data_IF_081173628140
#
_entry.id   IF_081173628140
#
_cell.length_a   1.000
_cell.length_b   1.000
_cell.length_c   1.000
_cell.angle_alpha   90.00
_cell.angle_beta   90.00
_cell.angle_gamma   90.00
#
_symmetry.space_group_name_H-M   'P 1'
#
loop_
_entity.id
_entity.type
_entity.pdbx_description
1 polymer ?
#
# COMPACT_ATOMS: atom_id res chain seq x y z
N UNK A 1 -13.81 -15.62 11.81
CA UNK A 1 -14.46 -13.72 11.64
C UNK A 1 -14.71 -13.01 10.22
N UNK A 2 -16.36 -13.18 9.81
CA UNK A 2 -16.59 -12.98 8.98
C UNK A 2 -16.95 -11.86 8.80
N UNK A 3 -15.95 -10.66 8.16
CA UNK A 3 -16.26 -9.78 7.98
C UNK A 3 -16.63 -8.73 6.80
N UNK A 4 -17.66 -7.72 7.04
CA UNK A 4 -18.13 -7.34 5.97
C UNK A 4 -17.65 -6.84 5.20
N UNK A 5 -16.80 -7.21 3.96
CA UNK A 5 -16.29 -6.59 3.25
C UNK A 5 -17.11 -5.73 2.61
N UNK A 6 -16.20 -4.14 2.17
CA UNK A 6 -16.79 -3.53 1.63
C UNK A 6 -17.21 -3.37 0.27
N UNK A 7 -18.38 -3.25 -0.19
CA UNK A 7 -19.07 -3.69 -1.75
C UNK A 7 -18.12 -2.79 -2.39
N UNK A 8 -17.63 -3.49 -3.40
CA UNK A 8 -16.97 -2.98 -4.14
C UNK A 8 -17.16 -3.59 -5.49
N UNK A 9 -16.98 -3.12 -6.73
CA UNK A 9 -16.77 -3.57 -8.01
C UNK A 9 -15.42 -4.64 -8.24
N UNK A 10 -14.93 -5.14 -8.73
CA UNK A 10 -14.11 -6.27 -8.72
C UNK A 10 -13.67 -6.84 -9.93
N UNK A 11 -12.82 -7.13 -10.77
CA UNK A 11 -12.32 -7.79 -11.88
C UNK A 11 -11.49 -9.58 -11.16
N UNK A 12 -11.64 -10.37 -11.71
CA UNK A 12 -10.98 -11.16 -11.57
C UNK A 12 -9.64 -11.58 -12.57
N UNK A 13 -8.06 -11.30 -11.67
CA UNK A 13 -7.14 -11.46 -12.25
C UNK A 13 -6.08 -12.39 -11.70
N UNK A 14 -6.01 -13.41 -12.70
CA UNK A 14 -4.82 -14.51 -12.12
C UNK A 14 -5.59 -15.56 -10.45
N UNK A 15 -7.12 -15.52 -10.62
CA UNK A 15 -7.15 -15.87 -9.13
C UNK A 15 -7.89 -14.90 -8.18
N UNK A 16 -7.45 -13.80 -8.41
CA UNK A 16 -7.58 -12.35 -7.20
C UNK A 16 -8.44 -11.33 -7.55
N UNK A 17 -9.51 -10.87 -7.03
CA UNK A 17 -10.24 -10.13 -6.78
C UNK A 17 -9.84 -8.80 -6.85
N UNK A 18 -9.43 -7.72 -7.62
CA UNK A 18 -8.84 -7.01 -7.70
C UNK A 18 -9.80 -5.28 -8.13
N UNK A 19 -9.88 -4.51 -7.49
CA UNK A 19 -10.59 -3.74 -6.99
C UNK A 19 -10.95 -2.68 -8.47
N UNK A 20 -12.15 -2.15 -8.90
CA UNK A 20 -11.99 -1.90 -10.50
C UNK A 20 -13.25 -0.76 -10.32
N UNK A 21 -13.44 -0.06 -9.50
CA UNK A 21 -14.05 1.42 -9.32
C UNK A 21 -13.04 2.33 -9.11
N UNK A 22 -13.42 3.73 -9.59
CA UNK A 22 -12.68 4.77 -9.69
C UNK A 22 -11.92 5.11 -8.78
N UNK A 23 -11.04 6.23 -8.62
CA UNK A 23 -10.15 6.31 -7.41
C UNK A 23 -11.04 7.80 -6.70
N UNK A 24 -11.96 8.20 -7.47
CA UNK A 24 -13.04 9.03 -6.79
C UNK A 24 -14.43 8.39 -5.61
N UNK A 25 -14.29 7.03 -6.15
CA UNK A 25 -15.31 6.29 -5.18
C UNK A 25 -14.75 5.39 -4.26
N UNK A 26 -13.53 5.06 -4.48
CA UNK A 26 -12.32 4.67 -3.32
C UNK A 26 -12.12 5.77 -2.30
N UNK A 27 -11.79 7.25 -2.92
CA UNK A 27 -11.67 8.01 -1.98
C UNK A 27 -12.75 8.24 -0.66
N UNK A 28 -13.98 8.44 -1.30
CA UNK A 28 -14.80 8.68 -0.47
C UNK A 28 -15.20 7.56 0.18
N UNK A 29 -15.67 6.28 -0.58
CA UNK A 29 -15.25 4.86 0.71
C UNK A 29 -14.47 5.26 2.26
N UNK A 30 -13.41 5.17 1.66
CA UNK A 30 -12.31 5.69 2.03
C UNK A 30 -13.01 6.66 3.40
N UNK A 31 -12.94 7.69 3.25
CA UNK A 31 -13.71 9.23 4.06
C UNK A 31 -14.53 8.58 4.96
N UNK A 32 -15.63 8.01 4.26
CA UNK A 32 -16.84 7.39 5.16
C UNK A 32 -16.52 6.35 6.16
N UNK A 33 -15.26 5.35 6.02
CA UNK A 33 -14.83 4.47 6.67
C UNK A 33 -13.97 5.18 7.81
N UNK A 34 -13.32 5.98 7.89
CA UNK A 34 -12.70 6.66 8.75
C UNK A 34 -13.32 7.85 9.53
N UNK A 35 -14.55 8.06 9.28
CA UNK A 35 -15.52 9.42 9.89
C UNK A 35 -16.49 8.69 10.98
N UNK A 36 -16.16 6.80 11.07
CA UNK A 36 -16.82 6.28 12.10
C UNK A 36 -15.83 5.25 12.85
N UNK A 37 -16.17 5.00 13.99
CA UNK A 37 -15.51 3.70 14.61
C UNK A 37 -15.70 2.26 13.82
N UNK A 38 -14.86 1.84 13.09
CA UNK A 38 -15.05 0.64 12.30
C UNK A 38 -13.91 -0.28 12.56
N UNK A 39 -14.09 -1.54 12.32
CA UNK A 39 -13.06 -2.34 12.54
C UNK A 39 -11.98 -2.12 11.33
N UNK A 40 -10.63 -2.26 11.34
CA UNK A 40 -9.61 -1.87 10.37
C UNK A 40 -10.05 -2.46 8.87
N UNK A 41 -9.91 -1.24 8.02
CA UNK A 41 -9.96 -1.93 6.73
C UNK A 41 -8.86 -1.92 5.65
N UNK A 42 -8.36 -3.06 5.59
CA UNK A 42 -6.87 -3.65 5.13
C UNK A 42 -7.31 -3.40 3.53
N UNK A 43 -5.64 -2.71 3.00
CA UNK A 43 -5.70 -2.23 1.84
C UNK A 43 -4.48 -3.12 1.77
N UNK A 44 -4.17 -3.78 0.55
CA UNK A 44 -3.19 -3.98 -0.13
C UNK A 44 -2.96 -3.60 -1.68
N UNK A 45 -1.98 -3.38 -1.98
CA UNK A 45 -1.53 -2.65 -3.50
C UNK A 45 -0.62 -3.57 -4.54
N UNK A 46 -1.02 -5.00 -4.96
CA UNK A 46 -0.65 -5.77 -5.55
C UNK A 46 0.18 -5.40 -6.70
N UNK A 47 1.03 -5.55 -7.27
CA UNK A 47 1.49 -5.18 -8.59
C UNK A 47 1.76 -7.12 -9.74
N UNK A 48 1.56 -6.61 -10.21
CA UNK A 48 1.56 -8.06 -11.38
C UNK A 48 3.09 -8.99 -10.96
N UNK A 49 4.39 -8.78 -10.41
CA UNK A 49 4.91 -9.54 -10.30
C UNK A 49 4.51 -10.06 -8.47
N UNK A 50 3.85 -9.40 -8.00
CA UNK A 50 3.45 -9.69 -6.56
C UNK A 50 2.23 -10.67 -6.90
N UNK A 51 1.44 -10.58 -7.92
CA UNK A 51 -0.05 -11.94 -8.39
C UNK A 51 0.75 -13.09 -8.58
N UNK A 52 1.69 -13.02 -9.31
CA UNK A 52 2.50 -14.33 -9.95
C UNK A 52 3.32 -14.79 -8.72
N UNK A 53 3.95 -14.03 -7.68
CA UNK A 53 4.44 -14.59 -6.93
C UNK A 53 3.55 -15.55 -6.02
N UNK A 54 2.71 -14.51 -5.87
CA UNK A 54 1.00 -15.40 -4.88
C UNK A 54 0.56 -16.68 -5.58
N UNK A 55 0.86 -16.74 -6.72
CA UNK A 55 0.22 -17.79 -7.35
C UNK A 55 1.52 -19.05 -6.65
N UNK A 56 2.95 -19.40 -6.98
CA UNK A 56 3.60 -19.93 -6.49
C UNK A 56 3.78 -20.02 -4.68
N UNK A 57 3.72 -19.12 -4.34
CA UNK A 57 3.44 -18.81 -2.13
C UNK A 57 2.47 -19.27 -1.74
N UNK A 58 2.01 -20.04 -0.99
CA UNK A 58 0.43 -20.19 -0.46
C UNK A 58 0.21 -19.28 0.33
N UNK A 59 1.16 -18.87 1.23
CA UNK A 59 1.17 -18.09 1.95
C UNK A 59 0.87 -16.85 2.02
N UNK A 60 1.50 -16.11 0.59
CA UNK A 60 1.43 -14.55 0.12
C UNK A 60 0.00 -14.63 -0.84
N UNK A 61 -0.84 -15.76 -0.91
CA UNK A 61 -1.57 -15.96 -1.62
C UNK A 61 -2.99 -16.02 -0.81
N UNK A 62 -2.24 -16.41 0.56
CA UNK A 62 -3.81 -16.46 1.81
C UNK A 62 -3.72 -15.08 2.31
N UNK A 63 -2.46 -14.30 2.35
CA UNK A 63 -2.43 -12.93 3.15
C UNK A 63 -2.88 -11.59 1.68
N UNK A 64 -3.01 -12.18 0.57
CA UNK A 64 -3.77 -10.99 0.10
C UNK A 64 -5.33 -11.87 -0.05
N UNK A 65 -5.79 -12.48 0.30
CA UNK A 65 -7.27 -12.92 -0.31
C UNK A 65 -7.80 -12.45 1.29
N UNK A 66 -6.84 -12.50 2.45
CA UNK A 66 -7.72 -11.65 3.44
C UNK A 66 -7.51 -9.98 3.63
N UNK A 67 -7.20 -9.16 2.47
CA UNK A 67 -7.48 -8.14 2.67
C UNK A 67 -9.16 -8.24 2.16
N UNK A 68 -9.41 -6.42 2.44
CA UNK A 68 -10.52 -6.02 2.30
C UNK A 68 -10.37 -5.41 0.76
N UNK A 69 -9.54 -4.56 0.56
CA UNK A 69 -9.25 -4.33 -0.88
C UNK A 69 -7.75 -4.29 -1.59
N UNK A 70 -8.18 -4.95 -2.36
CA UNK A 70 -6.49 -5.76 -3.58
C UNK A 70 -6.75 -4.02 -4.75
N UNK A 71 -5.79 -3.07 -4.44
CA UNK A 71 -5.70 -2.47 -5.36
C UNK A 71 -4.49 -2.56 -6.69
N UNK A 72 -4.98 -2.54 -7.69
CA UNK A 72 -4.01 -2.76 -8.65
C UNK A 72 -2.74 -1.68 -8.49
N UNK A 73 -1.59 -2.18 -8.47
CA UNK A 73 -0.62 -1.09 -8.35
C UNK A 73 0.39 -0.98 -9.34
N UNK A 74 0.09 -0.44 -10.63
CA UNK A 74 0.86 -0.13 -11.75
C UNK A 74 0.34 -0.34 -13.04
N UNK A 75 1.15 -0.02 -14.05
CA UNK A 75 0.47 0.04 -15.78
C UNK A 75 0.15 -1.52 -15.87
N UNK A 76 0.80 -2.54 -15.82
CA UNK A 76 0.74 -3.78 -15.98
C UNK A 76 -0.13 -4.59 -15.96
N UNK A 77 -0.83 -4.38 -14.80
CA UNK A 77 -1.84 -5.10 -14.27
C UNK A 77 -3.55 -4.46 -14.83
N UNK A 78 -3.49 -2.94 -15.32
CA UNK A 78 -4.08 -2.10 -16.53
C UNK A 78 -4.13 -2.65 -17.58
N UNK A 79 -3.01 -2.58 -18.13
CA UNK A 79 -3.06 -3.52 -19.31
C UNK A 79 -3.11 -5.32 -19.68
N UNK A 80 -2.77 -5.68 -18.66
CA UNK A 80 -3.01 -7.37 -18.68
C UNK A 80 -4.76 -7.19 -18.56
N UNK A 81 -5.36 -6.55 -17.92
CA UNK A 81 -6.64 -6.46 -17.92
C UNK A 81 -7.19 -5.93 -19.01
N UNK A 82 -6.91 -5.11 -19.31
CA UNK A 82 -7.49 -4.74 -21.14
C UNK A 82 -7.12 -5.38 -21.98
N UNK A 83 -5.76 -6.52 -21.95
CA UNK A 83 -5.76 -7.85 -23.01
C UNK A 83 -6.66 -8.76 -23.23
N UNK A 84 -6.79 -8.85 -21.52
CA UNK A 84 -8.00 -10.30 -21.16
C UNK A 84 -9.21 -9.72 -21.18
N UNK A 85 -9.41 -8.10 -21.40
CA UNK A 85 -10.95 -7.91 -22.04
C UNK A 85 -11.20 -8.35 -23.20
N UNK A 86 -9.71 -7.85 -24.15
CA UNK A 86 -10.04 -7.87 -25.52
C UNK A 86 -10.25 -9.44 -26.06
N UNK A 87 -9.53 -10.09 -25.59
CA UNK A 87 -9.49 -11.67 -25.72
C UNK A 87 -10.30 -12.83 -25.55
N UNK A 88 -11.18 -12.26 -24.34
CA UNK A 88 -11.71 -12.83 -23.78
C UNK A 88 -13.64 -12.04 -23.22
N UNK A 89 -13.47 -11.18 -23.79
CA UNK A 89 -14.66 -10.40 -23.84
C UNK A 89 -15.20 -10.32 -22.06
N UNK A 90 -13.88 -10.05 -21.81
CA UNK A 90 -14.17 -9.57 -19.99
C UNK A 90 -13.91 -8.00 -19.14
N UNK A 91 -14.68 -7.82 -18.44
CA UNK A 91 -14.41 -6.57 -18.15
C UNK A 91 -13.23 -6.03 -18.02
N UNK A 92 -12.98 -5.34 -18.11
CA UNK A 92 -11.22 -4.45 -17.73
C UNK A 92 -11.84 -3.71 -16.42
N UNK A 93 -10.41 -3.10 -15.83
CA UNK A 93 -9.71 -2.56 -15.06
C UNK A 93 -10.16 -0.73 -15.84
N UNK A 94 -11.03 -0.37 -14.80
CA UNK A 94 -11.11 1.50 -15.37
C UNK A 94 -10.21 2.39 -15.39
N UNK A 95 -9.52 2.11 -14.01
CA UNK A 95 -8.86 3.09 -13.75
C UNK A 95 -7.57 2.33 -13.14
N UNK A 96 -6.21 2.91 -13.46
CA UNK A 96 -5.06 2.84 -12.34
C UNK A 96 -4.97 3.53 -11.27
N UNK A 97 -4.77 2.70 -9.93
CA UNK A 97 -4.89 3.47 -8.87
C UNK A 97 -3.70 3.28 -8.13
N UNK A 98 -2.53 4.51 -8.62
CA UNK A 98 -1.10 4.18 -7.56
C UNK A 98 -0.99 4.16 -6.52
N UNK A 99 -0.07 3.04 -5.57
CA UNK A 99 0.14 3.55 -3.79
C UNK A 99 0.24 4.45 -3.50
N UNK A 100 1.00 5.60 -4.01
CA UNK A 100 1.66 6.49 -3.93
C UNK A 100 0.54 7.70 -3.97
N UNK A 101 -0.10 7.61 -5.43
CA UNK A 101 -1.37 8.59 -5.18
C UNK A 101 -2.22 8.59 -4.28
N UNK A 102 -2.46 7.10 -3.84
CA UNK A 102 -3.35 7.27 -2.73
C UNK A 102 -2.97 7.12 -1.32
N UNK A 103 -1.71 6.92 -1.05
CA UNK A 103 -1.24 7.08 0.39
C UNK A 103 -1.22 8.85 0.13
N UNK A 104 -0.61 9.36 -0.64
CA UNK A 104 -0.61 11.10 -0.74
C UNK A 104 -2.49 11.57 -0.62
N UNK A 105 -3.35 10.89 -0.95
CA UNK A 105 -4.69 11.48 -0.25
C UNK A 105 -5.49 11.07 0.84
N UNK A 106 -4.57 9.93 1.23
CA UNK A 106 -5.13 9.45 2.67
C UNK A 106 -4.48 10.35 4.08
N UNK A 107 -3.06 11.27 3.62
CA UNK A 107 -2.68 11.99 4.20
C UNK A 107 -3.02 13.31 4.41
N UNK A 108 -3.53 13.77 3.01
CA UNK A 108 -4.25 15.04 2.81
C UNK A 108 -5.96 14.80 3.89
N UNK A 109 -6.67 13.34 3.88
CA UNK A 109 -7.77 13.54 4.90
C UNK A 109 -7.49 13.95 5.99
N UNK A 110 -6.32 13.03 6.40
CA UNK A 110 -5.40 12.87 8.19
C UNK A 110 -5.23 14.11 8.49
N UNK A 111 -4.53 15.18 7.57
CA UNK A 111 -4.35 16.63 8.03
C UNK A 111 -5.96 17.46 8.39
N UNK A 112 -6.33 17.28 7.12
CA UNK A 112 -7.88 18.00 6.96
C UNK A 112 -8.85 17.59 8.17
N UNK A 113 -8.95 16.34 8.46
CA UNK A 113 -9.74 15.51 9.54
C UNK A 113 -8.80 15.94 11.24
N UNK A 114 -7.54 15.98 10.96
CA UNK A 114 -6.82 15.72 12.55
C UNK A 114 -6.63 13.94 12.61
N UNK A 115 -6.80 13.18 11.58
CA UNK A 115 -6.20 12.03 12.36
C UNK A 115 -5.03 11.71 12.29
N UNK A 116 -4.59 10.78 13.82
CA UNK A 116 -3.03 10.22 13.57
C UNK A 116 -2.72 9.33 12.94
N UNK A 117 -1.60 9.65 11.84
CA UNK A 117 -1.38 8.77 11.07
C UNK A 117 0.33 8.02 11.56
N UNK A 118 0.40 6.37 11.58
CA UNK A 118 1.55 6.12 11.87
C UNK A 118 2.07 5.51 11.00
N UNK A 119 3.33 5.25 10.31
CA UNK A 119 4.36 4.56 9.17
C UNK A 119 4.90 3.43 10.67
N UNK A 120 4.82 2.39 10.16
CA UNK A 120 5.29 0.73 10.58
C UNK A 120 6.52 0.35 9.30
N UNK A 121 7.78 0.22 9.62
CA UNK A 121 9.17 0.47 8.78
C UNK A 121 9.42 1.65 8.18
N UNK A 122 10.14 1.21 7.17
CA UNK A 122 10.71 2.50 6.34
C UNK A 122 12.27 2.74 6.87
N UNK A 123 13.09 1.59 6.66
CA UNK A 123 14.98 2.20 6.63
C UNK A 123 14.95 3.84 6.50
N UNK A 124 15.13 4.51 7.37
CA UNK A 124 15.65 5.91 7.09
C UNK A 124 14.65 7.04 7.36
N UNK A 125 13.55 6.68 7.84
CA UNK A 125 12.61 7.68 7.51
C UNK A 125 12.33 8.68 8.70
N UNK A 126 12.99 8.34 9.63
CA UNK A 126 13.21 9.18 11.18
C UNK A 126 13.44 10.24 10.85
N UNK A 127 14.77 10.90 9.91
CA UNK A 127 15.19 12.05 9.92
C UNK A 127 14.47 12.43 8.60
N UNK A 128 13.73 11.81 7.66
CA UNK A 128 13.30 12.54 6.60
C UNK A 128 11.54 13.37 6.88
N UNK A 129 11.31 12.28 8.12
CA UNK A 129 10.03 12.78 8.50
C UNK A 129 10.41 13.89 9.48
N UNK A 130 11.48 13.82 10.29
CA UNK A 130 11.77 15.17 11.39
C UNK A 130 11.88 16.04 10.06
N UNK A 131 12.66 15.81 9.09
CA UNK A 131 13.20 17.23 8.40
C UNK A 131 12.30 18.05 7.05
N UNK A 132 11.00 17.17 7.17
CA UNK A 132 9.96 17.31 6.58
C UNK A 132 8.99 18.38 7.22
N UNK A 133 9.23 18.22 8.96
CA UNK A 133 8.77 19.01 9.81
C UNK A 133 9.03 19.92 9.99
N UNK A 134 10.27 20.37 9.32
CA UNK A 134 11.09 21.85 9.77
C UNK A 134 10.70 22.77 8.38
N UNK A 135 10.96 21.88 6.95
CA UNK A 135 10.99 22.81 5.44
C UNK A 135 10.09 23.44 5.34
N UNK A 136 8.39 22.53 5.79
CA UNK A 136 7.08 23.22 5.22
C UNK A 136 6.70 23.03 4.08
N UNK A 137 7.64 22.37 3.10
CA UNK A 137 7.44 21.63 2.14
C UNK A 137 5.94 20.86 1.20
N UNK A 138 5.55 20.48 0.24
CA UNK A 138 4.32 19.83 0.03
C UNK A 138 4.22 18.51 0.98
N UNK A 139 5.83 17.81 1.33
CA UNK A 139 5.30 16.95 2.30
C UNK A 139 4.45 16.87 3.71
N UNK A 140 5.19 18.26 4.06
CA UNK A 140 5.05 19.12 5.39
C UNK A 140 3.84 18.90 5.92
N UNK A 141 2.85 19.51 4.52
CA UNK A 141 1.29 19.87 4.54
C UNK A 141 0.83 18.68 4.81
N UNK A 142 1.14 17.74 3.98
CA UNK A 142 0.22 16.42 4.03
C UNK A 142 0.45 15.38 5.40
N UNK A 143 1.77 15.70 6.11
CA UNK A 143 2.48 14.90 7.64
C UNK A 143 2.06 15.52 9.19
N UNK A 144 1.27 16.70 9.17
CA UNK A 144 1.27 16.93 10.71
C UNK A 144 1.36 16.28 11.67
N UNK A 145 0.32 15.00 11.31
CA UNK A 145 -0.24 14.07 12.27
C UNK A 145 0.95 12.76 11.68
N UNK A 146 1.84 13.43 11.03
CA UNK A 146 2.44 11.73 10.98
C UNK A 146 3.56 11.20 11.56
N UNK A 147 3.53 9.78 12.63
CA UNK A 147 4.47 9.33 13.16
C UNK A 147 4.99 8.12 12.58
N UNK A 148 6.31 8.08 12.84
CA UNK A 148 6.79 7.16 13.04
C UNK A 148 7.38 5.99 13.98
N UNK A 149 7.73 4.64 14.18
CA UNK A 149 8.25 3.80 14.92
C UNK A 149 9.02 3.62 14.41
N UNK A 150 10.38 3.82 15.03
CA UNK A 150 11.59 3.25 15.00
C UNK A 150 11.77 1.48 15.22
N UNK A 151 10.51 1.04 15.54
CA UNK A 151 10.37 -0.87 15.72
C UNK A 151 10.38 -1.13 13.53
N UNK A 152 10.80 -2.41 13.67
CA UNK A 152 10.93 -2.93 12.26
C UNK A 152 11.76 -2.55 11.02
N UNK A 153 12.84 -1.55 11.51
CA UNK A 153 13.76 -1.36 10.58
C UNK A 153 14.55 -2.36 9.53
N UNK A 154 14.27 -3.63 10.21
CA UNK A 154 14.92 -5.14 9.39
C UNK A 154 13.64 -5.95 9.76
N UNK A 155 12.67 -6.35 9.57
CA UNK A 155 11.63 -7.02 9.80
C UNK A 155 12.17 -8.41 10.14
N UNK A 156 13.04 -8.51 9.45
CA UNK A 156 13.99 -10.42 9.55
C UNK A 156 14.58 -10.34 10.56
N UNK A 157 14.86 -9.52 11.44
CA UNK A 157 15.75 -9.27 12.58
C UNK A 157 14.93 -8.56 13.20
N UNK A 158 13.57 -9.11 13.35
CA UNK A 158 12.22 -8.03 14.45
C UNK A 158 13.14 -8.48 16.29
N UNK A 159 12.94 -8.07 17.35
CA UNK A 159 12.59 -8.26 18.47
C UNK A 159 11.79 -8.10 19.02
N UNK A 160 12.00 -8.80 20.40
CA UNK A 160 10.70 -8.96 21.20
C UNK A 160 10.45 -7.33 22.28
N UNK A 161 12.18 -6.58 22.32
CA UNK A 161 11.87 -4.91 22.21
C UNK A 161 10.98 -3.92 20.82
N UNK A 162 11.28 -4.03 19.60
CA UNK A 162 10.77 -3.90 18.84
C UNK A 162 9.34 -4.13 18.72
N UNK A 163 8.58 -4.99 18.90
CA UNK A 163 7.58 -5.43 19.53
C UNK A 163 6.26 -5.11 20.43
N UNK A 164 7.36 -4.13 21.68
CA UNK A 164 6.31 -3.79 22.79
C UNK A 164 6.68 -2.16 22.09
N UNK A 165 7.86 -1.69 21.48
CA UNK A 165 7.84 -0.39 21.15
C UNK A 165 6.59 -0.01 20.17
N UNK A 166 6.36 -0.84 19.18
CA UNK A 166 5.16 -1.08 18.22
C UNK A 166 3.79 -0.85 19.45
N UNK A 167 3.65 -1.80 19.99
CA UNK A 167 2.34 -1.76 21.16
C UNK A 167 2.08 -0.35 21.72
N UNK A 168 3.64 -0.10 21.99
CA UNK A 168 3.42 1.25 23.07
C UNK A 168 2.91 2.84 21.78
N UNK A 169 3.48 2.34 20.97
CA UNK A 169 3.27 4.05 20.06
C UNK A 169 1.75 3.72 19.36
N UNK A 170 1.35 2.18 19.43
CA UNK A 170 0.09 2.35 18.57
C UNK A 170 -1.35 2.92 19.70
N UNK A 171 -0.55 1.72 21.09
CA UNK A 171 -1.75 2.07 22.24
C UNK A 171 -1.71 3.09 22.64
N UNK A 172 -0.62 4.77 22.72
CA UNK A 172 -0.33 6.18 22.75
C UNK A 172 -1.02 6.64 22.35
N UNK A 173 -0.71 6.69 20.85
CA UNK A 173 -1.41 7.32 19.58
C UNK A 173 -2.56 6.90 19.13
N UNK A 174 -3.24 5.87 18.95
CA UNK A 174 -4.39 5.68 18.83
C UNK A 174 -4.24 6.04 17.43
N UNK A 175 -3.50 5.73 16.61
CA UNK A 175 -3.67 6.02 15.01
C UNK A 175 -4.74 5.40 14.07
N UNK A 176 -5.86 6.28 13.84
CA UNK A 176 -6.75 5.95 12.83
C UNK A 176 -6.30 5.65 11.16
N UNK A 177 -4.88 5.90 10.97
CA UNK A 177 -4.24 5.46 9.73
C UNK A 177 -2.73 4.30 9.70
N UNK A 178 -2.78 3.52 9.49
CA UNK A 178 -1.55 3.03 9.81
C UNK A 178 -0.77 2.71 8.19
N UNK A 179 0.30 2.94 7.98
CA UNK A 179 1.09 2.87 6.73
C UNK A 179 2.49 2.04 7.16
N UNK A 180 2.39 0.69 6.23
CA UNK A 180 2.81 -0.46 6.52
C UNK A 180 4.42 -0.48 5.09
N UNK A 181 5.16 0.05 5.20
CA UNK A 181 6.39 -0.28 4.41
C UNK A 181 7.58 -1.17 4.94
N UNK A 182 7.27 -2.23 5.09
CA UNK A 182 8.31 -3.23 5.54
C UNK A 182 8.75 -4.49 3.80
N UNK A 183 7.84 -4.15 2.62
CA UNK A 183 7.91 -4.55 1.59
C UNK A 183 6.84 -5.56 1.89
N UNK A 184 6.81 -6.23 0.57
CA UNK A 184 6.14 -7.48 0.48
C UNK A 184 6.76 -8.58 0.49
N UNK A 185 6.69 -9.73 0.93
CA UNK A 185 5.28 -10.35 1.38
C UNK A 185 5.02 -9.76 2.96
N UNK A 186 6.31 -9.66 4.05
CA UNK A 186 6.03 -8.90 5.18
C UNK A 186 5.03 -7.96 5.60
N UNK A 187 4.87 -7.00 4.93
CA UNK A 187 3.68 -6.04 5.21
C UNK A 187 2.03 -6.38 5.20
N UNK A 188 2.02 -7.47 4.32
CA UNK A 188 0.99 -8.35 4.31
C UNK A 188 0.46 -9.09 5.44
N UNK A 189 1.98 -10.14 5.74
CA UNK A 189 1.61 -10.69 6.77
C UNK A 189 1.65 -10.06 8.24
N UNK A 190 2.43 -8.98 8.52
CA UNK A 190 2.22 -8.17 9.31
C UNK A 190 1.17 -7.32 9.90
N UNK A 191 0.54 -6.73 8.88
CA UNK A 191 -1.25 -6.39 9.12
C UNK A 191 -2.14 -7.59 9.47
N UNK A 192 -1.89 -8.39 9.11
CA UNK A 192 -2.47 -9.48 9.25
C UNK A 192 -2.27 -10.15 11.09
N UNK A 193 -1.39 -10.28 11.17
CA UNK A 193 -0.54 -11.26 12.43
C UNK A 193 -1.21 -9.70 13.82
N UNK A 194 -1.20 -8.19 13.07
CA UNK A 194 -0.99 -7.57 14.63
C UNK A 194 -2.94 -6.83 14.06
N UNK A 195 -3.42 -7.62 13.53
CA UNK A 195 -5.16 -7.27 13.34
C UNK A 195 -5.67 -6.93 14.91
N UNK A 196 -5.28 -7.83 15.47
CA UNK A 196 -6.37 -7.06 16.69
C UNK A 196 -5.89 -6.38 17.65
N UNK A 197 -4.59 -6.32 17.55
CA UNK A 197 -3.80 -4.72 18.06
C UNK A 197 -4.38 -3.62 17.19
N UNK A 198 -4.45 -3.64 15.93
CA UNK A 198 -4.42 -2.55 15.76
C UNK A 198 -6.31 -1.70 16.02
N UNK A 199 -7.38 -3.49 15.35
CA UNK A 199 -8.51 -2.93 15.55
C UNK A 199 -9.11 -2.16 16.86
N UNK A 200 -8.23 -3.24 18.35
CA UNK A 200 -8.44 -2.54 20.17
C UNK A 200 -8.12 -1.74 19.80
N UNK A 201 -7.02 -0.61 19.05
CA UNK A 201 -6.81 0.75 18.73
C UNK A 201 -7.63 1.74 18.18
N UNK A 202 -8.91 1.34 17.08
CA UNK A 202 -9.48 2.26 16.77
C UNK A 202 -8.53 2.74 15.31
N UNK A 203 -7.43 1.37 15.15
CA UNK A 203 -6.67 2.13 13.60
C UNK A 203 -8.04 1.70 12.51
N UNK A 204 -8.20 2.33 11.55
CA UNK A 204 -9.81 2.36 10.42
C UNK A 204 -9.30 2.23 9.38
N UNK A 205 -7.92 2.41 8.99
CA UNK A 205 -7.58 1.96 7.73
C UNK A 205 -6.20 1.73 7.66
N UNK A 206 -5.23 0.72 7.23
CA UNK A 206 -4.18 -0.26 7.08
C UNK A 206 -4.22 -0.52 5.73
N UNK A 207 -2.98 0.12 5.55
CA UNK A 207 -2.56 0.01 4.11
C UNK A 207 -0.73 -0.38 4.00
N UNK A 208 -0.57 -1.38 2.98
CA UNK A 208 0.14 -1.97 2.73
C UNK A 208 1.24 -0.73 1.31
N UNK A 209 2.18 -0.12 1.78
CA UNK A 209 2.45 0.94 0.92
C UNK A 209 3.68 0.50 -0.10
N UNK A 210 4.89 -0.38 0.64
CA UNK A 210 5.75 -0.32 -0.07
C UNK A 210 6.64 0.82 -0.18
N UNK A 211 7.02 1.04 -1.15
CA UNK A 211 8.25 1.73 -1.19
C UNK A 211 7.57 3.13 -2.00
N UNK A 212 6.22 3.33 -1.83
CA UNK A 212 5.52 4.56 -1.95
C UNK A 212 6.02 5.67 -0.78
N UNK A 213 6.73 5.36 0.19
CA UNK A 213 6.90 6.39 1.31
C UNK A 213 8.09 6.76 1.04
N UNK A 214 8.73 6.21 0.27
CA UNK A 214 10.05 7.02 -0.25
C UNK A 214 9.74 7.69 -1.08
N UNK A 215 9.19 8.19 -2.05
CA UNK A 215 9.07 8.93 -3.20
C UNK A 215 7.79 10.23 -2.19
N UNK A 216 7.23 9.84 -1.58
CA UNK A 216 6.07 10.65 -0.85
C UNK A 216 7.25 11.70 0.07
N UNK A 217 8.29 11.04 0.62
CA UNK A 217 9.44 12.04 1.88
C UNK A 217 10.49 11.96 0.79
N UNK A 218 10.70 12.27 -0.67
CA UNK A 218 11.79 12.84 -1.14
C UNK A 218 13.18 11.84 -1.51
N UNK A 219 13.28 10.68 -1.27
CA UNK A 219 14.25 9.37 -0.86
C UNK A 219 14.43 9.23 -2.07
N UNK A 220 13.17 8.50 -2.83
CA UNK A 220 13.41 8.40 -4.17
C UNK A 220 12.42 9.59 -4.99
N UNK A 221 13.10 10.12 -6.60
CA UNK A 221 12.60 10.32 -6.67
C UNK A 221 11.12 9.98 -8.09
N UNK A 222 9.86 10.41 -8.09
CA UNK A 222 9.35 9.54 -8.89
C UNK A 222 9.50 10.41 -10.46
N UNK A 223 8.67 9.10 -11.29
CA UNK A 223 9.07 9.46 -12.72
C UNK A 223 8.42 10.63 -13.26
N UNK A 224 8.89 11.69 -14.80
CA UNK A 224 8.61 12.27 -15.19
C UNK A 224 6.98 12.23 -15.26
N UNK A 225 6.09 13.64 -15.26
CA UNK A 225 4.23 13.06 -15.77
C UNK A 225 4.36 12.58 -17.27
N UNK A 226 4.94 12.68 -17.92
CA UNK A 226 5.06 12.02 -18.92
C UNK A 226 5.73 10.68 -19.06
N UNK A 227 6.28 10.07 -18.62
CA UNK A 227 6.71 8.51 -18.27
C UNK A 227 5.54 7.78 -17.60
N UNK A 228 4.80 8.50 -16.46
CA UNK A 228 3.42 8.44 -15.85
C UNK A 228 2.60 7.95 -16.62
N UNK A 229 1.94 9.03 -17.67
CA UNK A 229 1.43 8.62 -18.77
C UNK A 229 1.64 7.22 -19.45
N UNK A 230 2.88 7.33 -20.09
CA UNK A 230 3.11 6.33 -21.07
C UNK A 230 3.11 4.79 -20.08
N UNK A 231 2.76 5.37 -18.94
CA UNK A 231 3.06 3.64 -17.76
C UNK A 231 4.44 3.54 -18.06
N UNK A 232 5.41 4.07 -18.23
CA UNK A 232 6.97 4.01 -18.23
C UNK A 232 8.10 4.38 -16.63
N UNK A 233 6.86 4.11 -15.66
CA UNK A 233 7.03 3.98 -14.46
C UNK A 233 8.41 3.59 -13.34
N UNK A 234 8.05 2.08 -13.80
CA UNK A 234 8.46 0.67 -14.11
C UNK A 234 10.24 0.91 -14.35
N UNK A 235 10.31 1.53 -15.79
CA UNK A 235 11.68 2.14 -15.89
C UNK A 235 12.62 2.76 -15.48
N UNK A 236 11.62 4.05 -15.52
CA UNK A 236 12.32 4.70 -14.57
C UNK A 236 12.80 4.45 -12.76
N UNK A 237 12.08 3.40 -12.28
CA UNK A 237 12.39 2.72 -11.04
C UNK A 237 13.49 1.82 -10.94
N UNK A 238 13.61 0.94 -12.51
CA UNK A 238 14.84 0.27 -12.34
C UNK A 238 15.88 1.09 -12.82
N UNK A 239 16.31 2.01 -13.33
CA UNK A 239 17.05 3.06 -13.98
C UNK A 239 17.70 3.89 -12.21
N UNK A 240 17.04 4.04 -11.44
CA UNK A 240 17.22 4.33 -10.16
C UNK A 240 17.65 3.39 -9.20
N UNK A 241 17.16 2.08 -9.36
CA UNK A 241 17.48 0.91 -8.24
C UNK A 241 17.96 -0.38 -9.34
N UNK A 242 19.17 -0.34 -10.23
CA UNK A 242 19.44 -1.45 -10.83
C UNK A 242 18.89 -2.21 -10.54
N UNK A 243 19.32 -2.78 -9.52
CA UNK A 243 18.96 -4.19 -9.22
C UNK A 243 18.11 -4.99 -9.11
N UNK A 244 17.08 -4.17 -9.12
CA UNK A 244 15.53 -4.70 -9.23
C UNK A 244 14.96 -5.29 -10.57
N UNK A 245 16.37 -5.77 -11.42
CA UNK A 245 16.24 -6.22 -12.77
C UNK A 245 15.97 -7.43 -12.87
N UNK A 246 16.48 -8.13 -11.92
CA UNK A 246 15.94 -9.85 -11.18
C UNK A 246 14.44 -10.17 -11.33
N UNK A 247 13.84 -8.76 -11.11
CA UNK A 247 12.95 -8.79 -10.47
C UNK A 247 11.49 -8.65 -11.90
N UNK A 248 12.24 -8.84 -12.56
CA UNK A 248 11.36 -8.00 -14.40
C UNK A 248 11.82 -9.94 -14.94
N UNK A 249 12.56 -10.24 -14.19
CA UNK A 249 12.97 -11.35 -14.86
C UNK A 249 11.45 -12.91 -14.48
N UNK A 250 11.02 -12.24 -13.04
CA UNK A 250 10.11 -13.25 -12.93
C UNK A 250 8.38 -13.02 -13.61
N UNK A 251 8.64 -11.54 -14.16
CA UNK A 251 7.54 -11.09 -15.15
C UNK A 251 7.65 -11.79 -16.68
N UNK A 252 8.57 -12.81 -16.95
CA UNK A 252 9.07 -13.52 -18.09
C UNK A 252 8.42 -14.78 -17.97
N UNK A 253 8.34 -15.19 -16.80
CA UNK A 253 7.75 -16.67 -16.46
C UNK A 253 6.49 -16.24 -16.53
N UNK A 254 5.83 -14.89 -16.93
CA UNK A 254 4.29 -14.92 -16.90
C UNK A 254 3.80 -15.00 -18.64
N UNK A 255 4.82 -15.35 -19.23
CA UNK A 255 4.41 -16.12 -20.52
C UNK A 255 3.50 -17.46 -20.67
N UNK A 256 3.51 -18.16 -19.95
CA UNK A 256 3.74 -19.59 -19.43
C UNK A 256 1.85 -19.88 -18.72
N UNK A 257 1.05 -19.11 -18.38
CA UNK A 257 0.45 -19.28 -17.58
C UNK A 257 -0.95 -18.82 -18.10
#
# INVERSE_FOLDING_TARGET
>A
MDKTKIAHRTVNILGFNLFSSSNQQLLEKLKIHLSRKNDPLIIFTPNAEQLTQANSNPNFSRYLRQSDILLPDGVSLVLASKLLAFFRKKQSLNERIAGVDLTESLLAIAQDKGYSTLVVGGRGYHQLIKDSQKIGDRCWKLAKNLHWTPAYQQYSKKTAQEEQLLEDCITKLHPQIVLVALGAPHQEEWILKHYELLQKNDCRIVIAVGGALDMILGKLKRAPLWMRKLGLEWLYRLVQEPWRWKRQLRLIKFNWL
#
